data_IF_057073932778
#
_entry.id   IF_057073932778
#
_cell.length_a   1.000
_cell.length_b   1.000
_cell.length_c   1.000
_cell.angle_alpha   90.00
_cell.angle_beta   90.00
_cell.angle_gamma   90.00
#
_symmetry.space_group_name_H-M   'P 1'
#
loop_
_entity.id
_entity.type
_entity.pdbx_description
1 polymer ?
#
# COMPACT_ATOMS: atom_id res chain seq x y z
N UNK A 1 -21.65 28.84 -17.27
CA UNK A 1 -20.67 27.46 -17.32
C UNK A 1 -18.84 28.06 -17.71
N UNK A 2 -18.40 27.80 -16.32
CA UNK A 2 -16.62 28.80 -16.74
C UNK A 2 -16.38 27.61 -18.29
N UNK A 3 -15.91 28.76 -18.65
CA UNK A 3 -15.18 27.77 -20.65
C UNK A 3 -14.02 27.51 -20.00
N UNK A 4 -13.51 26.48 -20.80
CA UNK A 4 -12.12 25.70 -20.79
C UNK A 4 -10.68 27.19 -20.58
N UNK A 5 -10.88 28.12 -21.48
CA UNK A 5 -10.22 28.98 -21.65
C UNK A 5 -9.72 29.84 -20.50
N UNK A 6 -10.78 29.91 -19.65
CA UNK A 6 -10.59 30.36 -18.08
C UNK A 6 -10.06 29.88 -17.66
N UNK A 7 -9.87 28.37 -17.76
CA UNK A 7 -9.31 27.04 -16.70
C UNK A 7 -7.90 27.60 -16.88
N UNK A 8 -7.40 27.72 -18.53
CA UNK A 8 -6.17 27.61 -18.75
C UNK A 8 -5.66 28.97 -18.28
N UNK A 9 -6.20 29.97 -18.15
CA UNK A 9 -5.63 31.29 -17.71
C UNK A 9 -5.01 31.22 -16.05
N UNK A 10 -6.74 30.40 -15.59
CA UNK A 10 -6.03 30.41 -14.12
C UNK A 10 -4.64 29.16 -13.94
N UNK A 11 -4.86 28.27 -14.84
CA UNK A 11 -3.36 27.13 -14.39
C UNK A 11 -2.34 28.36 -14.84
N UNK A 12 -2.48 29.14 -16.28
CA UNK A 12 -1.26 30.06 -16.18
C UNK A 12 -0.59 30.62 -15.31
N UNK A 13 -1.46 31.25 -14.73
CA UNK A 13 -1.06 32.59 -13.07
C UNK A 13 -1.15 31.57 -12.13
N UNK A 14 -1.11 30.01 -11.76
CA UNK A 14 -0.21 29.72 -10.80
C UNK A 14 0.68 28.49 -11.24
N UNK A 15 0.93 28.63 -12.62
CA UNK A 15 2.83 27.76 -13.13
C UNK A 15 3.35 29.47 -12.96
N UNK A 16 2.71 30.29 -13.30
CA UNK A 16 3.89 31.79 -13.00
C UNK A 16 4.46 31.99 -11.59
N UNK A 17 3.44 31.85 -10.68
CA UNK A 17 3.67 32.24 -9.26
C UNK A 17 4.29 30.69 -8.71
N UNK A 18 3.72 29.69 -9.03
CA UNK A 18 4.93 28.28 -8.67
C UNK A 18 6.02 27.74 -9.14
N UNK A 19 5.59 27.72 -10.73
CA UNK A 19 6.75 27.31 -11.43
C UNK A 19 6.17 26.09 -12.14
N UNK A 20 6.87 26.16 -13.47
CA UNK A 20 6.51 24.83 -14.40
C UNK A 20 6.79 23.62 -13.53
N UNK A 21 7.87 24.09 -12.72
CA UNK A 21 8.47 22.87 -12.08
C UNK A 21 8.27 22.14 -10.82
N UNK A 22 7.38 23.21 -10.36
CA UNK A 22 7.08 22.85 -8.63
C UNK A 22 5.52 22.22 -8.93
N UNK A 23 4.86 22.50 -9.90
CA UNK A 23 3.23 22.45 -9.52
C UNK A 23 3.10 20.56 -10.09
N UNK A 24 3.66 20.19 -10.78
CA UNK A 24 4.07 18.95 -11.44
C UNK A 24 4.12 17.76 -10.24
N UNK A 25 5.77 18.36 -9.31
CA UNK A 25 6.27 18.23 -8.25
C UNK A 25 5.55 17.78 -7.40
N UNK A 26 5.03 18.77 -7.12
CA UNK A 26 4.04 18.54 -5.90
C UNK A 26 2.90 17.72 -5.79
N UNK A 27 2.18 17.98 -6.99
CA UNK A 27 1.07 16.40 -7.35
C UNK A 27 1.83 15.33 -7.97
N UNK A 28 2.52 15.12 -8.30
CA UNK A 28 3.24 13.69 -8.11
C UNK A 28 3.35 13.58 -6.41
N UNK A 29 3.37 13.65 -5.56
CA UNK A 29 4.41 13.41 -4.40
C UNK A 29 3.06 13.35 -3.81
N UNK A 30 1.72 14.43 -3.74
CA UNK A 30 0.79 13.97 -2.97
C UNK A 30 -0.26 12.88 -3.60
N UNK A 31 0.33 12.97 -4.98
CA UNK A 31 -0.94 11.76 -5.74
C UNK A 31 0.04 10.54 -5.51
N UNK A 32 1.17 10.05 -5.15
CA UNK A 32 1.80 9.20 -4.56
C UNK A 32 1.17 9.12 -3.24
N UNK A 33 0.93 9.80 -1.92
CA UNK A 33 0.51 8.97 -1.20
C UNK A 33 -1.25 9.02 -1.25
N UNK A 34 -1.74 9.43 -1.96
CA UNK A 34 -3.22 9.96 -2.14
C UNK A 34 -3.28 8.21 -2.66
N UNK A 35 -2.79 7.70 -3.61
CA UNK A 35 -2.11 6.11 -4.29
C UNK A 35 -2.23 5.24 -3.06
N UNK A 36 -1.59 5.60 -1.99
CA UNK A 36 -1.20 4.21 -1.15
C UNK A 36 -2.78 4.47 -0.47
N UNK A 37 -3.01 5.26 -0.14
CA UNK A 37 -4.77 5.37 0.91
C UNK A 37 -5.85 5.07 -0.05
N UNK A 38 -5.44 5.00 -1.43
CA UNK A 38 -6.91 4.64 -2.23
C UNK A 38 -6.21 3.50 -2.16
N UNK A 39 -5.01 2.72 -2.65
CA UNK A 39 -4.91 1.23 -2.46
C UNK A 39 -5.42 0.09 -1.36
N UNK A 40 -5.01 1.09 -0.31
CA UNK A 40 -5.60 0.18 1.10
C UNK A 40 -7.15 0.77 1.44
N UNK A 41 -7.24 1.53 0.67
CA UNK A 41 -8.90 2.01 1.05
C UNK A 41 -9.71 0.94 0.01
N UNK A 42 -8.97 0.60 -1.24
CA UNK A 42 -10.00 -0.54 -2.09
C UNK A 42 -9.41 -1.88 -1.70
N UNK A 43 -8.52 -2.08 -0.68
CA UNK A 43 -8.33 -3.11 -0.27
C UNK A 43 -9.57 -3.68 0.51
N UNK A 44 -9.63 -2.71 1.38
CA UNK A 44 -10.98 -2.97 2.41
C UNK A 44 -12.10 -3.25 1.60
N UNK A 45 -12.92 -2.41 0.36
CA UNK A 45 -14.01 -2.75 -0.21
C UNK A 45 -13.67 -3.91 -0.84
N UNK A 46 -12.65 -4.35 -1.24
CA UNK A 46 -12.63 -5.67 -2.25
C UNK A 46 -12.32 -6.71 -1.31
N UNK A 47 -12.07 -6.79 -0.03
CA UNK A 47 -11.70 -7.75 1.15
C UNK A 47 -13.86 -7.89 1.61
N UNK A 48 -14.81 -7.02 1.44
CA UNK A 48 -15.53 -7.16 1.81
C UNK A 48 -16.70 -7.81 0.32
N UNK A 49 -16.22 -7.49 -0.35
CA UNK A 49 -16.96 -7.85 -1.87
C UNK A 49 -16.19 -9.24 -1.58
N UNK A 50 -15.01 -9.82 -1.65
CA UNK A 50 -14.62 -11.33 -1.45
C UNK A 50 -15.42 -12.21 -0.05
N UNK A 51 -15.02 -11.60 0.80
CA UNK A 51 -15.67 -12.13 1.80
C UNK A 51 -17.66 -12.01 1.64
N UNK A 52 -18.07 -11.49 1.06
CA UNK A 52 -19.55 -11.99 0.72
C UNK A 52 -19.28 -12.56 -0.57
N UNK A 53 -18.64 -13.00 -1.53
CA UNK A 53 -18.13 -14.13 -2.12
C UNK A 53 -17.97 -15.52 -1.58
N UNK A 54 -16.92 -15.48 -0.69
CA UNK A 54 -16.18 -16.50 0.31
C UNK A 54 -17.24 -16.92 0.89
N UNK A 55 -18.26 -16.18 1.87
CA UNK A 55 -19.45 -16.35 2.93
C UNK A 55 -20.70 -17.13 1.72
N UNK A 56 -20.75 -17.12 0.68
CA UNK A 56 -21.52 -17.81 -0.57
C UNK A 56 -20.99 -19.01 -0.87
N UNK A 57 -19.72 -19.43 -0.51
CA UNK A 57 -19.04 -20.57 -0.96
C UNK A 57 -18.45 -21.67 -0.29
N UNK A 58 -18.52 -20.50 1.55
CA UNK A 58 -18.19 -21.82 2.66
C UNK A 58 -19.16 -22.25 3.19
N UNK A 59 -19.93 -22.41 2.94
CA UNK A 59 -21.25 -22.74 3.55
C UNK A 59 -21.37 -24.30 3.51
N UNK A 60 -20.72 -24.65 2.29
CA UNK A 60 -20.17 -26.27 1.92
C UNK A 60 -19.18 -26.72 2.30
N UNK A 61 -18.35 -26.34 3.41
CA UNK A 61 -16.91 -26.88 3.42
C UNK A 61 -16.74 -26.62 5.26
N UNK A 62 -17.03 -27.43 6.28
CA UNK A 62 -16.86 -27.35 7.68
C UNK A 62 -15.45 -28.05 7.40
N UNK A 63 -14.24 -28.22 8.48
CA UNK A 63 -13.35 -28.59 8.66
C UNK A 63 -12.69 -29.71 8.83
N UNK A 64 -12.18 -30.64 7.73
CA UNK A 64 -11.13 -31.49 8.23
C UNK A 64 -9.97 -31.02 8.85
N UNK A 65 -9.90 -31.58 10.25
CA UNK A 65 -8.64 -31.33 10.96
C UNK A 65 -6.96 -31.94 10.64
N UNK A 66 -6.23 -31.43 11.10
CA UNK A 66 -4.96 -32.28 11.46
C UNK A 66 -3.67 -30.93 11.13
N UNK A 67 -3.44 -30.78 12.64
CA UNK A 67 -2.10 -30.31 12.49
C UNK A 67 -0.92 -30.67 11.63
N UNK A 68 -0.01 -30.10 10.88
CA UNK A 68 1.55 -29.64 10.76
C UNK A 68 2.05 -28.87 11.79
N UNK A 69 2.28 -29.12 12.62
CA UNK A 69 4.14 -29.11 13.23
C UNK A 69 4.48 -28.92 11.62
N UNK A 70 5.51 -27.81 11.55
CA UNK A 70 6.73 -27.94 10.82
C UNK A 70 7.15 -26.26 11.15
N UNK A 71 7.46 -25.77 12.10
CA UNK A 71 8.28 -24.82 11.80
C UNK A 71 9.76 -25.83 12.65
N UNK A 72 10.16 -25.83 11.99
CA UNK A 72 11.92 -26.16 12.23
C UNK A 72 12.26 -24.93 12.53
N UNK A 73 12.04 -24.24 13.35
CA UNK A 73 13.33 -23.39 14.18
C UNK A 73 14.05 -23.80 15.09
N UNK A 74 14.99 -24.91 14.78
CA UNK A 74 15.72 -25.41 15.16
C UNK A 74 16.57 -25.46 14.28
N UNK A 75 17.75 -24.80 13.85
CA UNK A 75 18.76 -24.62 12.98
C UNK A 75 19.75 -23.23 13.04
N UNK A 76 20.59 -23.03 13.86
CA UNK A 76 21.42 -21.58 13.80
C UNK A 76 21.32 -21.04 14.99
N UNK A 77 21.12 -21.35 16.55
CA UNK A 77 21.85 -20.75 17.65
C UNK A 77 23.59 -21.37 17.40
N UNK A 78 24.22 -20.44 17.67
CA UNK A 78 25.83 -20.56 18.02
C UNK A 78 26.53 -20.68 16.47
N UNK A 79 27.15 -19.81 16.20
CA UNK A 79 28.68 -19.38 16.20
C UNK A 79 28.84 -18.06 15.74
N UNK A 80 30.13 -17.79 16.09
CA UNK A 80 30.52 -15.87 15.69
C UNK A 80 30.05 -15.04 16.55
N UNK A 81 30.08 -14.71 18.12
CA UNK A 81 30.29 -13.68 18.78
C UNK A 81 31.38 -13.93 19.85
N UNK A 82 32.57 -14.27 20.34
CA UNK A 82 33.43 -14.52 20.98
C UNK A 82 34.52 -14.22 20.81
N UNK A 83 34.71 -13.41 19.96
CA UNK A 83 36.39 -12.43 19.84
C UNK A 83 36.24 -10.98 19.81
N UNK A 84 35.81 -10.43 20.45
CA UNK A 84 36.10 -8.73 20.95
C UNK A 84 36.10 -8.44 22.61
N UNK A 85 36.23 -9.13 23.31
CA UNK A 85 36.30 -9.26 25.21
C UNK A 85 37.78 -9.57 26.01
N UNK A 86 38.82 -9.28 24.55
CA UNK A 86 40.06 -9.45 24.70
C UNK A 86 40.99 -8.37 24.45
N UNK A 87 40.47 -7.04 24.82
CA UNK A 87 41.95 -6.38 24.75
C UNK A 87 41.47 -5.05 25.54
#
# INVERSE_FOLDING_TARGET
MPGTWEILIVVLVLVAVFGASKLPKMARSLGQSARVLKAEARGLSQDEERAKSERSESADALPAGGGSATDRSGAAAEDETRDKQQN
#
